data_IF_217263880027
#
_entry.id   IF_217263880027
#
_cell.length_a   1.000
_cell.length_b   1.000
_cell.length_c   1.000
_cell.angle_alpha   90.00
_cell.angle_beta   90.00
_cell.angle_gamma   90.00
#
_symmetry.space_group_name_H-M   'P 1'
#
loop_
_entity.id
_entity.type
_entity.pdbx_description
1 polymer ?
#
# COMPACT_ATOMS: atom_id res chain seq x y z
N UNK A 1 -2.52 -2.00 -27.82
CA UNK A 1 -3.35 -0.52 -27.16
C UNK A 1 -3.71 -0.10 -26.02
N UNK A 2 -3.85 0.71 -25.20
CA UNK A 2 -3.87 1.26 -24.34
C UNK A 2 -5.66 1.06 -23.85
N UNK A 3 -5.56 0.68 -22.55
CA UNK A 3 -7.07 0.27 -21.92
C UNK A 3 -7.03 1.26 -21.47
N UNK A 4 -8.93 2.37 -21.96
CA UNK A 4 -9.02 3.13 -21.32
C UNK A 4 -10.34 2.78 -20.33
N UNK A 5 -10.31 3.33 -19.06
CA UNK A 5 -11.10 3.26 -18.10
C UNK A 5 -11.60 4.30 -17.59
N UNK A 6 -13.04 4.73 -17.99
CA UNK A 6 -13.54 5.78 -17.42
C UNK A 6 -12.68 7.14 -17.99
N UNK A 7 -12.07 7.75 -17.21
CA UNK A 7 -11.39 9.37 -17.36
C UNK A 7 -10.08 8.80 -17.02
N UNK A 8 -10.01 7.07 -17.45
CA UNK A 8 -8.00 6.81 -16.77
C UNK A 8 -7.76 6.29 -18.29
N UNK A 9 -6.46 7.00 -18.41
CA UNK A 9 -5.65 6.00 -19.49
C UNK A 9 -4.42 5.25 -18.97
N UNK A 10 -5.09 3.78 -19.32
CA UNK A 10 -4.01 3.12 -18.39
C UNK A 10 -2.26 2.44 -19.72
N UNK A 11 -1.76 2.73 -18.78
CA UNK A 11 -0.48 2.53 -18.92
C UNK A 11 0.01 1.03 -18.64
N UNK A 12 1.45 0.74 -18.69
CA UNK A 12 2.77 -0.12 -18.69
C UNK A 12 2.14 -0.60 -17.28
N UNK A 13 2.62 -1.66 -17.10
CA UNK A 13 2.84 -2.82 -15.45
C UNK A 13 3.65 -1.70 -14.39
N UNK A 14 3.90 -1.60 -13.50
CA UNK A 14 4.15 -1.08 -12.09
C UNK A 14 4.91 -2.24 -11.56
N UNK A 15 3.68 -3.10 -11.54
CA UNK A 15 4.19 -4.40 -10.33
C UNK A 15 3.20 -5.52 -10.73
N UNK A 16 3.31 -6.89 -10.31
CA UNK A 16 2.63 -7.82 -10.14
C UNK A 16 2.28 -9.08 -9.01
N UNK A 17 1.07 -8.42 -7.96
CA UNK A 17 0.97 -9.67 -7.15
C UNK A 17 0.27 -10.83 -6.82
N UNK A 18 0.39 -11.95 -6.00
CA UNK A 18 -0.25 -13.08 -6.50
C UNK A 18 -1.16 -12.94 -6.96
N UNK A 19 -2.60 -11.89 -6.84
CA UNK A 19 -3.97 -11.89 -7.26
C UNK A 19 -4.00 -10.51 -7.80
N UNK A 20 -3.44 -9.71 -7.87
CA UNK A 20 -3.24 -8.86 -8.45
C UNK A 20 -2.40 -7.61 -9.32
N UNK A 21 -2.48 -6.82 -10.34
CA UNK A 21 -2.02 -6.08 -11.21
C UNK A 21 -1.75 -5.08 -10.93
N UNK A 22 -0.31 -3.74 -10.68
CA UNK A 22 0.07 -2.44 -10.25
C UNK A 22 0.10 -2.06 -11.95
N UNK A 23 -0.85 -0.97 -12.36
CA UNK A 23 -0.35 -0.39 -13.45
C UNK A 23 -0.09 1.13 -13.17
N UNK A 24 0.55 1.57 -14.30
CA UNK A 24 0.56 3.17 -14.10
C UNK A 24 -0.54 3.75 -15.43
N UNK A 25 -1.15 4.44 -14.65
CA UNK A 25 -2.10 5.27 -14.97
C UNK A 25 -2.04 6.92 -15.59
N UNK A 26 -2.84 7.51 -16.22
CA UNK A 26 -2.68 9.20 -16.12
C UNK A 26 -4.85 9.59 -16.14
N UNK A 27 -5.04 10.08 -15.22
CA UNK A 27 -6.36 10.79 -15.22
C UNK A 27 -6.45 12.16 -16.21
N UNK A 28 -6.81 11.75 -17.69
CA UNK A 28 -6.70 12.42 -18.85
C UNK A 28 -7.22 13.92 -18.36
N UNK A 29 -8.03 14.07 -17.60
CA UNK A 29 -8.98 15.99 -17.61
C UNK A 29 -7.77 16.19 -16.45
N UNK A 30 -7.12 16.24 -15.67
CA UNK A 30 -6.10 16.67 -15.20
C UNK A 30 -4.72 16.60 -15.45
N UNK A 31 -3.99 15.22 -15.95
CA UNK A 31 -2.77 15.49 -16.16
C UNK A 31 -2.28 14.32 -15.28
N UNK A 32 -2.87 14.06 -14.27
CA UNK A 32 -2.23 13.61 -13.18
C UNK A 32 -1.95 11.96 -12.99
N UNK A 33 -0.96 11.70 -12.62
CA UNK A 33 -0.54 10.50 -13.12
C UNK A 33 -0.59 9.22 -11.51
N UNK A 34 -0.61 8.42 -11.87
CA UNK A 34 -2.02 7.45 -10.62
C UNK A 34 -1.17 5.72 -11.09
N UNK A 35 -1.17 5.80 -10.04
CA UNK A 35 -0.83 3.92 -9.96
C UNK A 35 -2.70 3.57 -9.63
N UNK A 36 -2.58 2.44 -10.22
CA UNK A 36 -4.01 1.30 -10.50
C UNK A 36 -4.29 -0.29 -10.52
N UNK A 37 -4.30 -0.53 -9.37
CA UNK A 37 -3.91 -1.42 -8.33
C UNK A 37 -5.66 -2.15 -9.32
N UNK A 38 -5.33 -3.23 -10.19
CA UNK A 38 -6.23 -4.30 -10.78
C UNK A 38 -6.56 -5.51 -10.17
N UNK A 39 -7.53 -5.68 -9.91
CA UNK A 39 -7.72 -7.45 -8.69
C UNK A 39 -9.12 -8.08 -9.47
N UNK A 40 -8.84 -8.91 -10.18
CA UNK A 40 -9.96 -9.89 -10.47
C UNK A 40 -10.57 -10.62 -9.69
N UNK A 41 -11.77 -10.46 -9.94
CA UNK A 41 -13.21 -10.47 -9.18
C UNK A 41 -13.18 -12.60 -8.91
N UNK A 42 -13.14 -13.35 -9.76
CA UNK A 42 -13.55 -14.36 -9.73
C UNK A 42 -12.54 -14.90 -9.03
N UNK A 43 -11.15 -14.40 -9.44
CA UNK A 43 -9.85 -14.90 -8.34
C UNK A 43 -9.98 -14.67 -7.03
N UNK A 44 -10.60 -13.72 -6.80
CA UNK A 44 -10.44 -12.89 -5.14
C UNK A 44 -11.47 -13.81 -4.79
N UNK A 45 -12.96 -14.40 -5.32
CA UNK A 45 -13.48 -15.48 -4.58
C UNK A 45 -13.02 -16.87 -4.76
N UNK A 46 -12.64 -17.51 -5.91
CA UNK A 46 -11.43 -18.40 -5.78
C UNK A 46 -10.86 -18.40 -4.24
N UNK A 47 -10.26 -17.58 -4.07
CA UNK A 47 -9.45 -17.67 -2.72
C UNK A 47 -9.78 -16.94 -1.80
N UNK A 48 -10.95 -16.69 -1.23
CA UNK A 48 -11.86 -15.82 -0.42
C UNK A 48 -10.97 -14.64 0.29
N UNK A 49 -10.51 -13.72 -0.91
CA UNK A 49 -9.57 -12.57 -0.52
C UNK A 49 -10.95 -11.24 -0.70
N UNK A 50 -12.16 -11.70 -1.14
CA UNK A 50 -13.06 -10.33 -1.32
C UNK A 50 -13.31 -9.50 0.08
N UNK A 51 -13.75 -10.01 0.59
CA UNK A 51 -13.84 -9.10 1.98
C UNK A 51 -12.22 -8.46 2.63
N UNK A 52 -11.24 -8.82 2.38
CA UNK A 52 -9.99 -8.03 2.58
C UNK A 52 -10.10 -7.09 1.93
N UNK A 53 -10.01 -7.16 0.35
CA UNK A 53 -9.59 -6.34 -0.50
C UNK A 53 -11.11 -5.40 0.10
N UNK A 54 -12.11 -5.86 0.02
CA UNK A 54 -13.01 -4.41 0.67
C UNK A 54 -12.46 -3.73 1.37
N UNK A 55 -11.81 -4.08 2.95
CA UNK A 55 -11.89 -3.67 3.81
C UNK A 55 -10.11 -2.96 3.66
N UNK A 56 -9.55 -3.42 3.17
CA UNK A 56 -8.02 -2.14 2.53
C UNK A 56 -8.45 -1.30 1.80
N UNK A 57 -9.78 -1.51 1.00
CA UNK A 57 -10.34 0.18 0.39
C UNK A 57 -10.53 0.95 1.19
N UNK A 58 -11.72 0.72 2.12
CA UNK A 58 -12.60 1.11 3.44
C UNK A 58 -11.25 1.38 4.38
N UNK A 59 -10.36 1.12 4.64
CA UNK A 59 -8.71 1.35 5.63
C UNK A 59 -8.60 2.51 4.46
N UNK A 60 -7.78 2.49 3.20
CA UNK A 60 -7.14 3.80 2.83
C UNK A 60 -7.84 4.81 2.75
N UNK A 61 -9.53 5.14 2.59
CA UNK A 61 -10.20 5.57 2.24
C UNK A 61 -10.17 6.79 4.01
N UNK A 62 -10.14 6.44 4.70
CA UNK A 62 -10.10 7.39 5.80
C UNK A 62 -8.72 7.71 6.18
N UNK A 63 -7.43 7.15 5.52
CA UNK A 63 -6.20 7.62 5.71
C UNK A 63 -5.69 8.71 4.57
N UNK A 64 -5.21 9.90 5.03
CA UNK A 64 -4.86 11.00 4.47
C UNK A 64 -4.28 12.14 4.88
N UNK A 65 -2.41 11.54 4.97
CA UNK A 65 -1.24 11.99 5.14
C UNK A 65 0.09 12.18 4.06
N UNK A 66 0.94 13.20 4.52
CA UNK A 66 1.55 12.83 3.72
C UNK A 66 2.73 11.87 3.19
N UNK A 67 2.88 10.99 4.41
CA UNK A 67 3.57 9.69 4.54
C UNK A 67 2.58 8.66 4.36
N UNK A 68 1.93 8.75 3.93
CA UNK A 68 1.06 7.41 3.58
C UNK A 68 0.04 7.45 1.99
N UNK A 69 0.16 6.31 1.32
CA UNK A 69 -0.43 6.33 0.50
C UNK A 69 -1.97 7.38 0.07
N UNK A 70 -2.29 7.60 -0.84
CA UNK A 70 -3.68 8.09 -1.16
C UNK A 70 -4.35 7.63 -1.95
N UNK A 71 -5.51 6.94 -1.20
CA UNK A 71 -6.67 6.53 -2.13
C UNK A 71 -7.16 7.50 -2.89
N UNK A 72 -7.27 7.74 -3.92
CA UNK A 72 -8.19 8.29 -5.10
C UNK A 72 -10.27 8.12 -4.86
N UNK A 73 -9.81 6.83 -5.64
CA UNK A 73 -11.11 6.64 -6.08
C UNK A 73 -10.86 4.89 -6.40
N UNK A 74 -12.48 4.20 -6.15
CA UNK A 74 -12.34 2.77 -6.77
C UNK A 74 -13.61 2.48 -7.68
N UNK A 75 -12.98 2.54 -8.55
CA UNK A 75 -14.27 2.00 -10.07
C UNK A 75 -13.86 0.11 -10.43
N UNK A 76 -14.89 0.51 -10.15
CA UNK A 76 -15.69 -1.41 -9.73
C UNK A 76 -16.95 -1.38 -11.35
N UNK A 77 -16.16 -2.81 -12.17
CA UNK A 77 -16.85 -3.83 -13.26
C UNK A 77 -17.07 -5.14 -13.33
N UNK A 78 -18.28 -5.58 -13.88
CA UNK A 78 -18.68 -6.55 -13.43
C UNK A 78 -17.49 -7.86 -13.37
N UNK A 79 -16.12 -7.61 -14.19
CA UNK A 79 -15.02 -8.49 -13.70
C UNK A 79 -14.09 -8.15 -12.71
N UNK A 80 -13.78 -7.30 -12.64
CA UNK A 80 -12.50 -6.12 -11.89
C UNK A 80 -12.53 -5.24 -11.35
N UNK A 81 -12.36 -4.87 -10.08
CA UNK A 81 -12.08 -3.99 -9.21
C UNK A 81 -10.74 -3.01 -9.31
N UNK A 82 -10.84 -1.75 -9.64
CA UNK A 82 -9.67 -0.77 -9.71
C UNK A 82 -9.88 0.03 -9.03
N UNK A 83 -8.53 0.07 -7.97
CA UNK A 83 -8.00 0.99 -7.11
C UNK A 83 -7.50 1.79 -7.75
N UNK A 84 -7.56 3.61 -7.49
CA UNK A 84 -7.50 4.24 -8.14
C UNK A 84 -5.72 5.07 -6.95
N UNK A 85 -4.70 4.97 -7.18
CA UNK A 85 -4.28 5.63 -6.19
C UNK A 85 -3.06 6.12 -6.04
N UNK A 86 -2.40 6.98 -5.42
CA UNK A 86 -1.21 8.12 -6.08
C UNK A 86 -0.13 7.12 -6.55
N UNK A 87 0.79 8.26 -7.59
CA UNK A 87 1.75 7.31 -8.26
C UNK A 87 3.12 7.68 -7.03
N UNK A 88 3.77 7.06 -7.31
CA UNK A 88 5.13 7.24 -6.06
C UNK A 88 5.84 6.81 -7.11
N UNK A 89 7.32 7.55 -7.45
CA UNK A 89 8.29 7.74 -8.71
C UNK A 89 9.21 6.73 -9.06
N UNK A 90 9.97 6.92 -7.55
CA UNK A 90 11.09 6.11 -7.31
C UNK A 90 11.53 4.80 -7.31
N UNK A 91 9.98 4.40 -6.81
CA UNK A 91 9.63 2.85 -6.17
C UNK A 91 9.91 2.61 -5.10
N UNK A 92 10.02 1.31 -4.80
CA UNK A 92 10.38 0.72 -3.13
C UNK A 92 11.63 1.60 -2.86
N UNK A 93 11.84 1.43 -1.09
CA UNK A 93 12.87 2.01 0.25
C UNK A 93 14.05 0.60 -0.26
N UNK A 94 13.42 -0.60 -0.55
CA UNK A 94 14.21 -1.40 -0.64
C UNK A 94 15.09 -1.56 -1.81
N UNK A 95 14.87 -1.39 -2.83
CA UNK A 95 15.89 -0.88 -4.27
C UNK A 95 16.63 0.17 -4.23
N UNK A 96 16.30 1.11 -3.49
CA UNK A 96 16.77 2.46 -3.17
C UNK A 96 18.17 1.97 -2.00
N UNK A 97 17.96 1.34 -1.52
CA UNK A 97 19.31 0.26 -0.03
C UNK A 97 19.91 -0.27 -0.82
N UNK A 98 19.27 -1.18 -1.37
CA UNK A 98 20.36 -2.12 -1.93
C UNK A 98 20.66 -1.58 -3.18
N UNK A 99 20.46 -0.34 -3.79
CA UNK A 99 21.24 0.16 -4.77
C UNK A 99 22.54 1.30 -4.55
N UNK A 100 22.41 1.86 -3.20
CA UNK A 100 22.92 3.09 -3.04
C UNK A 100 24.37 2.38 -1.36
N UNK A 101 23.70 1.04 -1.14
CA UNK A 101 24.15 0.70 0.05
C UNK A 101 23.61 1.30 1.38
N UNK A 102 24.31 1.22 2.20
CA UNK A 102 24.37 1.98 3.63
C UNK A 102 23.68 3.14 4.04
N UNK A 103 22.65 3.96 4.46
CA UNK A 103 22.30 5.42 4.37
C UNK A 103 23.14 5.98 5.56
N UNK A 104 23.67 7.05 5.29
CA UNK A 104 24.18 8.01 6.11
C UNK A 104 23.21 8.54 7.15
N UNK A 105 23.30 8.76 8.22
CA UNK A 105 22.62 8.35 9.18
C UNK A 105 21.57 10.03 9.22
N UNK A 106 21.77 10.71 8.49
CA UNK A 106 21.48 12.20 7.81
C UNK A 106 19.67 11.59 6.62
N UNK A 107 20.26 11.09 6.15
CA UNK A 107 19.20 10.16 5.39
C UNK A 107 17.95 9.50 6.08
N UNK A 108 18.87 8.32 6.68
CA UNK A 108 18.02 7.17 7.30
C UNK A 108 17.42 8.05 8.63
N UNK A 109 17.82 9.39 9.43
CA UNK A 109 16.79 10.23 9.95
C UNK A 109 15.71 10.57 9.76
N UNK A 110 15.77 11.19 8.79
CA UNK A 110 14.55 11.91 7.61
C UNK A 110 13.86 11.00 7.13
N UNK A 111 14.27 10.07 6.91
CA UNK A 111 13.33 9.04 6.18
C UNK A 111 12.67 7.97 7.70
N UNK A 112 13.35 8.09 8.81
CA UNK A 112 12.76 7.32 10.08
C UNK A 112 11.60 8.13 10.67
N UNK A 113 12.02 9.76 10.38
CA UNK A 113 10.77 10.72 10.84
C UNK A 113 9.79 10.84 10.16
N UNK A 114 9.97 10.31 8.59
CA UNK A 114 8.66 10.57 7.48
C UNK A 114 7.57 9.05 8.01
N UNK A 115 8.75 8.20 8.37
CA UNK A 115 7.64 6.62 8.58
C UNK A 115 6.74 6.36 9.96
N UNK A 116 7.71 7.09 10.81
CA UNK A 116 6.99 7.11 12.47
C UNK A 116 5.82 8.38 12.34
N UNK A 117 6.06 9.38 11.70
CA UNK A 117 5.20 10.34 11.43
C UNK A 117 3.36 9.14 10.89
N UNK A 118 3.86 8.92 9.65
CA UNK A 118 2.53 7.85 9.05
C UNK A 118 1.98 7.07 9.63
N UNK A 119 3.30 6.04 10.67
CA UNK A 119 2.55 5.37 11.47
C UNK A 119 1.68 5.65 12.66
N UNK A 120 2.14 6.64 13.07
CA UNK A 120 1.29 7.23 14.23
C UNK A 120 0.31 7.72 14.06
N UNK A 121 0.47 8.49 12.51
CA UNK A 121 -1.26 9.32 12.53
C UNK A 121 -2.34 8.02 11.74
N UNK A 122 -1.75 6.24 11.16
CA UNK A 122 -2.53 5.07 11.34
C UNK A 122 -3.14 4.71 12.43
N UNK A 123 -2.26 4.69 13.40
CA UNK A 123 -2.36 4.46 14.41
C UNK A 123 -3.52 5.39 15.61
N UNK A 124 -3.25 6.55 15.11
CA UNK A 124 -3.94 7.74 16.02
C UNK A 124 -5.67 7.00 15.33
N UNK A 125 -5.83 6.79 14.05
CA UNK A 125 -6.83 6.34 14.03
C UNK A 125 -7.38 5.11 13.88
N UNK A 126 -6.83 4.08 14.76
CA UNK A 126 -7.28 2.67 15.16
C UNK A 126 -6.67 1.85 14.11
N UNK A 127 -6.09 2.42 12.88
CA UNK A 127 -5.34 1.44 11.82
C UNK A 127 -3.86 0.93 12.49
N UNK A 128 -3.58 -0.26 12.26
CA UNK A 128 -2.47 -0.69 12.34
C UNK A 128 -1.71 -1.54 10.85
N UNK A 129 -0.64 -1.34 10.09
CA UNK A 129 -0.62 -1.48 9.13
C UNK A 129 0.13 -3.10 9.19
N UNK A 130 0.63 -3.44 10.06
CA UNK A 130 1.61 -5.33 10.28
C UNK A 130 1.97 -5.99 9.31
N UNK A 131 2.66 -5.19 7.98
CA UNK A 131 3.54 -5.41 7.37
C UNK A 131 4.39 -4.46 7.07
N UNK A 132 5.01 -3.72 7.85
CA UNK A 132 5.73 -2.78 7.75
C UNK A 132 7.29 -3.57 7.02
N UNK A 133 7.41 -2.90 6.81
CA UNK A 133 8.78 -3.24 5.27
C UNK A 133 9.70 -2.25 4.07
N UNK A 134 10.43 -2.42 4.35
CA UNK A 134 11.40 -1.89 3.23
C UNK A 134 10.21 -1.73 1.53
N UNK A 135 10.29 -3.04 1.37
CA UNK A 135 9.05 -3.34 0.08
C UNK A 135 7.70 -2.44 0.13
N UNK A 136 7.08 -2.57 1.23
CA UNK A 136 6.05 -1.85 1.03
C UNK A 136 6.61 0.02 1.53
N UNK A 137 7.45 0.21 1.44
CA UNK A 137 7.99 1.67 1.43
C UNK A 137 8.11 2.15 0.20
N UNK A 138 7.60 3.49 -0.48
CA UNK A 138 7.78 3.94 -1.69
C UNK A 138 8.70 5.17 -1.15
N UNK A 139 9.16 5.61 -2.09
CA UNK A 139 9.33 7.42 -2.50
C UNK A 139 9.51 7.47 -3.91
N UNK A 140 8.79 9.35 -3.19
CA UNK A 140 8.83 10.22 -4.54
C UNK A 140 9.89 11.44 -5.18
N UNK A 141 9.69 11.92 -6.03
CA UNK A 141 11.24 12.88 -6.48
C UNK A 141 11.90 13.35 -5.92
N UNK A 142 11.16 13.89 -4.56
CA UNK A 142 11.99 14.41 -3.49
C UNK A 142 12.77 13.67 -2.64
N UNK A 143 12.33 12.08 -2.73
CA UNK A 143 12.52 11.16 -1.64
C UNK A 143 12.21 11.35 -0.79
N UNK A 144 10.65 11.99 -0.49
CA UNK A 144 9.38 11.63 0.79
C UNK A 144 9.10 10.35 0.60
N UNK A 145 8.51 9.84 1.50
CA UNK A 145 8.49 8.27 1.76
C UNK A 145 6.89 8.62 1.81
N UNK A 146 6.30 7.42 1.05
CA UNK A 146 4.96 7.01 1.31
C UNK A 146 4.63 5.00 1.82
N UNK A 147 4.12 5.80 2.82
CA UNK A 147 3.66 3.98 3.52
C UNK A 147 2.70 3.34 2.34
N UNK A 148 2.72 2.24 1.94
CA UNK A 148 1.67 1.38 0.38
C UNK A 148 1.62 0.30 1.21
N UNK A 149 0.68 -0.37 0.70
CA UNK A 149 0.47 -2.22 1.27
C UNK A 149 -0.88 -2.08 1.86
N UNK A 150 -1.46 -1.75 2.38
CA UNK A 150 -2.54 -1.68 3.48
C UNK A 150 -3.51 -3.23 2.96
N UNK A 151 -2.43 -3.92 2.30
CA UNK A 151 -3.79 -5.65 2.27
C UNK A 151 -3.29 -6.37 3.85
N UNK A 152 -2.62 -6.16 4.46
CA UNK A 152 -2.46 -6.78 5.92
C UNK A 152 -2.92 -6.13 6.76
N UNK A 153 -3.59 -4.69 6.98
CA UNK A 153 -3.27 -3.98 7.65
C UNK A 153 -5.16 -4.21 8.41
N UNK A 154 -5.23 -3.78 9.84
CA UNK A 154 -6.76 -4.14 10.47
C UNK A 154 -6.89 -2.72 11.06
N UNK A 155 -8.02 -2.31 11.88
CA UNK A 155 -8.37 -1.81 12.68
C UNK A 155 -8.39 -2.62 14.06
N UNK A 156 -8.33 -1.86 15.01
CA UNK A 156 -8.09 -1.78 16.40
C UNK A 156 -9.07 -0.96 16.80
N UNK A 157 -10.23 -2.10 17.64
CA UNK A 157 -11.45 -1.29 18.79
C UNK A 157 -10.65 -1.72 20.08
N UNK A 158 -11.32 -1.09 21.06
CA UNK A 158 -10.64 -1.07 22.46
C UNK A 158 -11.24 -2.21 22.87
N UNK A 159 -10.74 -3.18 23.71
CA UNK A 159 -10.77 -4.64 24.05
C UNK A 159 -10.79 -5.54 22.93
N UNK A 160 -10.11 -5.31 22.06
CA UNK A 160 -9.84 -6.70 20.72
C UNK A 160 -8.51 -6.79 20.55
N UNK A 161 -7.96 -7.86 20.82
CA UNK A 161 -6.86 -8.33 20.56
C UNK A 161 -6.51 -8.75 19.28
N UNK A 162 -5.90 -8.74 18.13
CA UNK A 162 -5.37 -9.29 16.63
C UNK A 162 -4.91 -10.20 17.18
N UNK A 163 -5.03 -11.49 17.29
CA UNK A 163 -4.56 -12.72 16.87
C UNK A 163 -4.09 -13.78 15.39
N UNK A 164 -4.37 -12.61 14.45
CA UNK A 164 -3.93 -13.28 13.48
C UNK A 164 -2.25 -13.27 13.03
N UNK A 165 -1.53 -14.38 12.94
CA UNK A 165 -0.25 -14.47 12.68
C UNK A 165 -0.02 -14.08 11.03
N UNK A 166 0.91 -12.56 10.92
CA UNK A 166 0.97 -12.18 9.90
C UNK A 166 2.18 -11.47 9.68
N UNK A 167 2.49 -11.08 8.47
CA UNK A 167 4.08 -9.80 8.11
C UNK A 167 4.83 -10.83 7.65
N UNK A 168 5.88 -10.38 7.12
CA UNK A 168 7.27 -10.54 6.38
C UNK A 168 8.31 -11.31 7.68
N UNK A 169 8.11 -12.36 8.20
CA UNK A 169 9.36 -13.17 8.91
C UNK A 169 10.50 -12.29 9.41
N UNK A 170 10.86 -11.42 9.02
CA UNK A 170 12.43 -10.78 9.40
C UNK A 170 11.84 -9.46 9.56
N UNK A 171 10.83 -9.37 9.99
CA UNK A 171 10.28 -7.74 10.22
C UNK A 171 9.13 -7.96 11.02
N UNK A 172 8.53 -9.45 11.31
CA UNK A 172 7.44 -10.03 12.55
C UNK A 172 7.90 -9.21 13.79
N UNK A 173 7.23 -9.11 14.63
CA UNK A 173 7.66 -9.33 16.24
C UNK A 173 7.60 -10.34 16.60
N UNK A 174 8.17 -11.04 17.78
CA UNK A 174 8.28 -12.06 18.31
C UNK A 174 6.99 -12.71 19.05
N UNK A 175 5.94 -11.80 19.55
CA UNK A 175 5.10 -12.08 19.33
C UNK A 175 3.65 -12.58 18.87
N UNK A 176 4.00 -12.53 17.45
CA UNK A 176 3.58 -12.81 16.00
C UNK A 176 4.24 -13.89 15.70
N UNK A 177 5.16 -14.36 16.06
CA UNK A 177 5.97 -15.06 15.49
C UNK A 177 5.69 -16.69 16.29
N UNK A 178 5.71 -16.40 17.82
CA UNK A 178 5.59 -17.29 19.05
C UNK A 178 4.08 -18.18 19.16
N UNK A 179 2.98 -17.74 18.19
CA UNK A 179 1.93 -18.12 18.75
C UNK A 179 1.74 -18.12 20.26
N UNK A 180 1.81 -17.39 21.23
CA UNK A 180 1.69 -17.29 22.76
C UNK A 180 1.14 -16.29 23.16
N UNK A 181 -0.62 -16.54 22.83
CA UNK A 181 -1.79 -15.87 22.97
C UNK A 181 -3.00 -16.12 23.06
#
# INVERSE_FOLDING_TARGET
MSKRLESYRIGRTLGVGSFSKVKFGVHEPTGKRVAVKVLNKLQLKKMEMEQKVYREIEILAQLNHPHVIRLYEMIETPSDIYVIMEYVSKGELFDYIVTNGRLNEVHARRFFQQMIAGIQYCHAKGVVHRDLKPENILLDEDLNLRIADFGLANTMKDGCFLKTSCGSSNYAAPEIISDVF
#
